data_IF_825411484169
#
_entry.id   IF_825411484169
#
_cell.length_a   1.000
_cell.length_b   1.000
_cell.length_c   1.000
_cell.angle_alpha   90.00
_cell.angle_beta   90.00
_cell.angle_gamma   90.00
#
_symmetry.space_group_name_H-M   'P 1'
#
loop_
_entity.id
_entity.type
_entity.pdbx_description
1 polymer ?
#
# COMPACT_ATOMS: atom_id res chain seq x y z
N UNK A 1 7.27 -2.29 18.83
CA UNK A 1 7.57 -1.77 17.31
C UNK A 1 6.92 -3.30 16.81
N UNK A 2 5.58 -2.67 15.73
CA UNK A 2 5.05 -3.60 15.17
C UNK A 2 5.43 -4.77 14.20
N UNK A 3 5.36 -5.68 13.62
CA UNK A 3 5.71 -7.08 12.84
C UNK A 3 4.91 -6.13 11.20
N UNK A 4 6.32 -6.31 10.55
CA UNK A 4 6.21 -5.53 9.30
C UNK A 4 4.63 -6.40 8.69
N UNK A 5 3.54 -5.79 8.06
CA UNK A 5 2.93 -6.34 7.60
C UNK A 5 3.13 -7.40 6.16
N UNK A 6 2.64 -8.62 6.13
CA UNK A 6 2.76 -9.35 4.81
C UNK A 6 1.68 -8.59 3.76
N UNK A 7 2.70 -8.01 2.72
CA UNK A 7 1.98 -7.41 1.51
C UNK A 7 2.67 -8.21 0.47
N UNK A 8 1.31 -8.83 -0.98
CA UNK A 8 1.89 -9.28 -1.72
C UNK A 8 2.14 -8.03 -2.81
N UNK A 9 3.06 -8.53 -3.76
CA UNK A 9 3.46 -7.26 -5.20
C UNK A 9 2.52 -6.25 -5.06
N UNK A 10 1.28 -6.88 -5.58
CA UNK A 10 0.24 -6.36 -6.39
C UNK A 10 -0.61 -5.35 -5.45
N UNK A 11 -0.31 -6.07 -4.08
CA UNK A 11 -1.14 -5.26 -3.03
C UNK A 11 0.01 -4.08 -1.99
N UNK A 12 1.32 -4.33 -2.20
CA UNK A 12 2.00 -3.16 -2.24
C UNK A 12 1.96 -2.20 -3.49
N UNK A 13 1.97 -2.32 -4.71
CA UNK A 13 1.86 -1.65 -5.73
C UNK A 13 0.78 -0.57 -5.75
N UNK A 14 -0.55 -1.16 -5.41
CA UNK A 14 -1.87 -0.56 -5.31
C UNK A 14 -1.73 0.71 -4.17
N UNK A 15 -1.14 0.29 -3.03
CA UNK A 15 -1.13 0.73 -2.18
C UNK A 15 -0.15 2.23 -2.25
N UNK A 16 0.96 1.79 -2.93
CA UNK A 16 1.87 3.01 -3.38
C UNK A 16 0.81 4.02 -4.56
N UNK A 17 0.52 3.46 -5.38
CA UNK A 17 -0.56 4.68 -6.31
C UNK A 17 -1.42 5.25 -5.31
N UNK A 18 -2.30 4.81 -4.53
CA UNK A 18 -3.42 5.23 -3.80
C UNK A 18 -2.50 6.14 -2.54
N UNK A 19 -0.99 5.87 -2.48
CA UNK A 19 -0.33 7.14 -1.72
C UNK A 19 -0.09 8.32 -2.17
N UNK A 20 0.38 8.00 -3.76
CA UNK A 20 1.04 8.79 -4.62
C UNK A 20 -0.65 9.98 -4.72
N UNK A 21 -1.76 9.58 -4.81
CA UNK A 21 -3.13 10.50 -5.02
C UNK A 21 -3.87 9.99 -3.94
N UNK A 22 -4.82 11.19 -3.79
CA UNK A 22 -5.97 11.15 -3.10
C UNK A 22 -6.87 10.15 -3.20
N UNK A 23 -7.67 9.95 -4.57
CA UNK A 23 -8.78 8.61 -4.27
C UNK A 23 -8.66 7.78 -6.11
N UNK A 24 -9.20 6.95 -5.96
CA UNK A 24 -8.77 6.03 -7.49
C UNK A 24 -10.37 4.89 -7.27
N UNK A 25 -11.04 5.42 -8.35
CA UNK A 25 -12.03 3.70 -8.53
C UNK A 25 -11.03 2.47 -9.35
N UNK A 26 -12.06 1.96 -9.11
CA UNK A 26 -11.89 0.28 -9.28
C UNK A 26 -11.21 0.36 -10.92
N UNK A 27 -11.72 1.07 -12.13
CA UNK A 27 -11.32 0.94 -13.02
C UNK A 27 -10.06 1.64 -13.04
N UNK A 28 -9.39 2.77 -12.37
CA UNK A 28 -8.09 3.13 -12.60
C UNK A 28 -7.12 2.77 -11.58
N UNK A 29 -7.81 1.43 -10.62
CA UNK A 29 -6.63 0.94 -10.18
C UNK A 29 -6.48 -0.37 -11.01
N UNK A 30 -7.41 -0.37 -12.14
CA UNK A 30 -7.18 -1.70 -12.76
C UNK A 30 -6.44 -1.73 -14.03
N UNK A 31 -6.34 0.24 -14.41
CA UNK A 31 -5.77 0.69 -15.33
C UNK A 31 -4.51 0.90 -15.41
N UNK A 32 -4.24 0.99 -14.01
CA UNK A 32 -2.82 1.19 -13.17
C UNK A 32 -2.57 -0.31 -13.33
N UNK A 33 -3.08 -1.48 -13.13
CA UNK A 33 -2.18 -2.41 -12.73
C UNK A 33 -2.29 -3.02 -14.33
N UNK A 34 -1.82 -2.64 -15.32
CA UNK A 34 -1.82 -3.26 -16.64
C UNK A 34 -1.15 -4.23 -16.73
N UNK A 35 -2.05 -5.72 -17.58
CA UNK A 35 -1.06 -7.03 -17.71
C UNK A 35 -1.23 -7.64 -16.17
N UNK A 36 -2.44 -7.76 -15.21
CA UNK A 36 -2.69 -8.03 -14.33
C UNK A 36 -4.09 -8.53 -14.55
N UNK A 37 -4.77 -9.95 -14.12
CA UNK A 37 -5.49 -10.24 -14.28
C UNK A 37 -6.72 -9.74 -13.48
N UNK A 38 -7.94 -9.09 -13.84
CA UNK A 38 -8.87 -8.21 -12.92
C UNK A 38 -9.31 -8.92 -12.14
N UNK A 39 -9.42 -10.31 -11.47
CA UNK A 39 -10.06 -11.02 -10.30
C UNK A 39 -8.69 -10.79 -9.22
N UNK A 40 -7.45 -11.24 -10.14
CA UNK A 40 -5.90 -10.84 -8.79
C UNK A 40 -6.33 -9.29 -8.34
N UNK A 41 -6.58 -8.54 -9.04
CA UNK A 41 -6.51 -7.38 -8.27
C UNK A 41 -7.48 -6.94 -7.55
N UNK A 42 -9.24 -7.56 -7.98
CA UNK A 42 -10.03 -7.46 -6.82
C UNK A 42 -9.98 -7.91 -5.36
N UNK A 43 -9.16 -9.04 -5.77
CA UNK A 43 -8.75 -10.12 -4.60
C UNK A 43 -7.33 -9.26 -4.05
N UNK A 44 -6.71 -8.45 -4.44
CA UNK A 44 -6.27 -7.56 -3.84
C UNK A 44 -6.65 -6.56 -2.89
N UNK A 45 -7.82 -5.54 -3.53
CA UNK A 45 -7.84 -4.75 -3.06
C UNK A 45 -9.02 -5.12 -1.80
N UNK A 46 -9.77 -6.24 -2.05
CA UNK A 46 -10.24 -6.90 -1.17
C UNK A 46 -9.58 -7.23 0.30
N UNK A 47 -8.70 -7.67 -0.25
CA UNK A 47 -7.55 -8.10 1.13
C UNK A 47 -6.84 -6.63 2.06
N UNK A 48 -6.49 -5.75 1.08
CA UNK A 48 -6.05 -4.52 1.66
C UNK A 48 -7.46 -3.73 2.60
N UNK A 49 -8.46 -3.62 1.85
CA UNK A 49 -9.98 -2.88 2.70
C UNK A 49 -10.09 -4.25 3.70
N UNK A 50 -10.34 -5.14 3.30
CA UNK A 50 -9.98 -6.34 4.99
C UNK A 50 -9.11 -5.74 6.13
N UNK A 51 -8.42 -5.52 5.68
CA UNK A 51 -7.25 -4.90 6.44
C UNK A 51 -6.78 -3.32 7.45
N UNK A 52 -8.01 -2.64 6.91
CA UNK A 52 -8.35 -1.61 6.78
C UNK A 52 -7.20 -0.34 6.46
N UNK A 53 -6.25 -0.93 5.40
CA UNK A 53 -5.42 -0.35 4.85
C UNK A 53 -6.25 0.70 3.44
N UNK A 54 -6.99 0.54 3.16
CA UNK A 54 -7.72 1.13 2.23
C UNK A 54 -8.97 1.31 2.96
N UNK A 55 -9.75 2.64 2.24
CA UNK A 55 -11.22 2.36 2.61
C UNK A 55 -12.04 3.14 1.36
N UNK A 56 -13.26 2.65 1.29
CA UNK A 56 -13.92 3.13 0.19
C UNK A 56 -14.97 4.40 0.05
N UNK A 57 -15.04 4.98 -0.48
CA UNK A 57 -15.64 6.27 -0.54
C UNK A 57 -17.21 6.45 -0.44
N UNK A 58 -18.13 6.89 0.13
CA UNK A 58 -19.49 6.80 0.43
C UNK A 58 -20.28 8.54 -0.24
N UNK A 59 -20.65 8.37 -1.05
CA UNK A 59 -21.84 9.39 -1.60
C UNK A 59 -22.15 10.63 -0.75
N UNK A 60 -21.77 10.43 0.04
CA UNK A 60 -22.57 11.64 1.14
C UNK A 60 -21.28 12.00 2.19
N UNK A 61 -19.66 11.87 1.17
CA UNK A 61 -18.91 12.19 1.58
C UNK A 61 -18.17 13.71 0.51
N UNK A 62 -18.86 15.02 0.51
CA UNK A 62 -18.91 16.16 -0.04
C UNK A 62 -17.47 16.73 -0.42
N UNK A 63 -16.40 16.07 0.07
CA UNK A 63 -15.00 16.52 -0.87
C UNK A 63 -14.38 15.31 -1.49
N UNK A 64 -15.26 14.26 -1.73
CA UNK A 64 -14.56 12.59 -2.14
C UNK A 64 -14.98 12.28 -3.54
N UNK A 65 -14.40 12.02 -4.65
CA UNK A 65 -15.46 11.43 -5.46
C UNK A 65 -16.21 10.12 -4.48
N UNK A 66 -17.58 9.71 -4.88
CA UNK A 66 -17.89 8.68 -4.45
C UNK A 66 -17.44 7.16 -5.24
N UNK A 67 -17.47 5.86 -4.52
CA UNK A 67 -17.42 5.04 -4.98
C UNK A 67 -15.66 4.67 -5.28
N UNK A 68 -14.81 5.75 -5.17
CA UNK A 68 -13.53 5.63 -4.79
C UNK A 68 -12.63 5.29 -3.52
N UNK A 69 -11.31 4.23 -4.11
CA UNK A 69 -10.63 3.91 -3.10
C UNK A 69 -9.59 5.03 -2.64
N UNK A 70 -9.39 4.83 -0.99
CA UNK A 70 -8.34 5.80 -0.51
C UNK A 70 -7.27 5.00 0.43
N UNK A 71 -6.48 6.06 0.94
CA UNK A 71 -5.44 5.13 1.19
C UNK A 71 -5.76 5.71 2.73
N UNK A 72 -5.52 4.78 3.76
CA UNK A 72 -6.35 4.92 5.44
C UNK A 72 -4.36 5.38 6.24
N UNK A 73 -4.86 5.61 7.15
CA UNK A 73 -3.42 6.46 8.09
C UNK A 73 -3.14 4.94 8.56
N UNK A 74 -3.63 3.03 8.56
CA UNK A 74 -3.01 2.06 8.88
C UNK A 74 -2.41 1.91 7.73
N UNK A 75 -2.85 1.88 6.50
CA UNK A 75 -2.06 1.50 5.48
C UNK A 75 -0.97 2.56 4.85
N UNK A 76 -0.75 3.85 5.39
CA UNK A 76 0.44 4.36 5.46
C UNK A 76 1.71 4.07 6.64
N UNK A 77 0.62 3.80 7.35
CA UNK A 77 1.94 2.89 8.20
C UNK A 77 2.35 1.70 7.52
N UNK A 78 1.14 1.21 7.16
CA UNK A 78 2.27 -0.51 6.59
C UNK A 78 2.91 -0.19 5.77
N UNK A 79 3.00 0.96 4.92
CA UNK A 79 3.64 1.26 3.28
C UNK A 79 5.06 1.68 4.41
N UNK A 80 5.14 2.70 5.29
CA UNK A 80 6.10 3.27 5.92
C UNK A 80 7.25 1.85 6.68
N UNK A 81 6.40 1.21 7.43
CA UNK A 81 7.15 -0.06 8.15
C UNK A 81 7.45 -1.37 7.07
N UNK A 82 6.70 -1.06 5.84
CA UNK A 82 7.37 -2.11 4.35
C UNK A 82 9.12 -1.50 4.20
N UNK A 83 8.65 0.06 3.58
CA UNK A 83 9.94 0.54 3.26
C UNK A 83 10.73 0.48 4.24
N UNK A 84 10.65 0.90 5.42
CA UNK A 84 11.91 1.12 6.68
C UNK A 84 12.61 -0.36 6.72
N UNK A 85 11.78 -1.62 6.67
CA UNK A 85 12.35 -3.13 6.60
C UNK A 85 13.01 -3.49 5.43
N UNK A 86 12.73 -2.95 4.05
CA UNK A 86 13.02 -3.06 2.38
C UNK A 86 14.54 -2.48 2.65
N UNK A 87 14.58 -1.17 3.62
CA UNK A 87 15.85 -0.52 3.59
C UNK A 87 17.39 -1.21 3.37
N UNK A 88 18.59 -0.70 3.01
CA UNK A 88 19.36 -1.86 2.64
C UNK A 88 20.03 -1.58 4.81
N UNK A 89 20.45 -2.44 5.30
CA UNK A 89 20.47 -2.09 6.82
C UNK A 89 22.05 -1.64 6.37
N UNK A 90 22.89 -0.49 6.55
CA UNK A 90 24.06 -0.32 6.48
C UNK A 90 24.72 -0.57 7.76
N UNK A 91 25.39 -1.97 7.52
CA UNK A 91 26.06 -2.76 8.03
C UNK A 91 27.42 -2.10 7.79
N UNK A 92 27.46 -1.05 9.20
CA UNK A 92 28.90 -0.85 9.88
C UNK A 92 29.73 -1.99 10.15
N UNK A 93 30.49 -2.36 9.44
CA UNK A 93 31.43 -3.28 9.37
C UNK A 93 32.19 -2.50 10.42
N UNK A 94 31.50 -2.05 11.85
CA UNK A 94 33.65 -1.94 12.42
C UNK A 94 34.06 -2.77 12.59
N UNK A 95 35.33 -3.13 11.41
CA UNK A 95 36.12 -3.78 11.94
C UNK A 95 37.25 -3.34 12.71
N UNK A 96 37.22 -3.73 13.91
CA UNK A 96 38.23 -3.63 14.97
C UNK A 96 38.80 -3.83 14.73
N UNK A 97 39.97 -3.13 14.29
CA UNK A 97 41.80 -3.80 13.65
C UNK A 97 42.30 -3.29 15.11
N UNK A 98 42.49 -4.91 15.78
CA UNK A 98 43.57 -5.22 16.94
C UNK A 98 44.58 -4.87 16.56
N UNK A 99 45.62 -3.71 16.97
CA UNK A 99 46.68 -3.48 16.65
C UNK A 99 48.04 -4.35 18.04
#
# INVERSE_FOLDING_TARGET
MGKTPSLTGLELSILLYLHGNFEHSDEEITAECRGIEQESIRHAVRGLAGREFIIRTKEEEFLLRPDCWLITYAGRQALRQWVSAAAPVRRSSRTKVTA
#
